data_IF_298468354095
#
_entry.id   IF_298468354095
#
_cell.length_a   1.000
_cell.length_b   1.000
_cell.length_c   1.000
_cell.angle_alpha   90.00
_cell.angle_beta   90.00
_cell.angle_gamma   90.00
#
_symmetry.space_group_name_H-M   'P 1'
#
loop_
_entity.id
_entity.type
_entity.pdbx_description
1 polymer ?
#
# COMPACT_ATOMS: atom_id res chain seq x y z
N UNK A 1 -3.93 -15.73 0.25
CA UNK A 1 -4.87 -15.02 -0.61
C UNK A 1 -3.12 -14.34 -1.36
N UNK A 2 -3.26 -14.41 -2.81
CA UNK A 2 -1.90 -14.51 -3.26
C UNK A 2 -2.09 -12.47 -4.02
N UNK A 3 -1.21 -11.84 -3.24
CA UNK A 3 -0.94 -10.60 -3.95
C UNK A 3 0.11 -10.32 -4.90
N UNK A 4 -0.22 -9.66 -6.39
CA UNK A 4 0.56 -9.92 -7.50
C UNK A 4 0.88 -8.28 -8.18
N UNK A 5 0.34 -7.42 -7.15
CA UNK A 5 0.79 -6.12 -7.59
C UNK A 5 1.69 -5.99 -6.34
N UNK A 6 2.04 -6.23 -5.39
CA UNK A 6 2.92 -5.44 -4.42
C UNK A 6 4.39 -6.38 -4.52
N UNK A 7 5.07 -5.61 -4.41
CA UNK A 7 6.64 -5.74 -5.38
C UNK A 7 7.43 -5.36 -4.45
N UNK A 8 8.81 -6.30 -3.94
CA UNK A 8 9.72 -5.85 -3.52
C UNK A 8 10.77 -6.17 -3.70
N UNK A 9 11.94 -5.04 -3.86
CA UNK A 9 13.06 -5.40 -4.87
C UNK A 9 13.87 -4.47 -4.01
N UNK A 10 15.32 -4.84 -4.09
CA UNK A 10 16.39 -4.24 -2.92
C UNK A 10 16.64 -2.94 -3.79
N UNK A 11 16.37 -3.16 -4.86
CA UNK A 11 16.86 -2.01 -6.12
C UNK A 11 16.15 -0.81 -6.16
N UNK A 12 14.53 -0.71 -5.97
CA UNK A 12 13.40 0.13 -5.85
C UNK A 12 13.21 0.22 -4.60
N UNK A 13 12.84 1.92 -3.75
CA UNK A 13 12.41 2.19 -1.98
C UNK A 13 13.37 1.59 -2.01
N UNK A 14 14.13 0.92 -1.60
CA UNK A 14 15.38 0.73 -0.38
C UNK A 14 14.78 -1.06 -0.03
N UNK A 15 13.81 -1.57 -0.76
CA UNK A 15 13.60 -3.29 -0.87
C UNK A 15 12.81 -3.25 0.02
N UNK A 16 11.73 -1.79 0.76
CA UNK A 16 10.20 -1.81 0.68
C UNK A 16 9.26 -2.27 -0.14
N UNK A 17 8.02 -2.17 0.12
CA UNK A 17 6.63 -3.25 -0.39
C UNK A 17 6.69 -1.89 -1.40
N UNK A 18 6.36 -1.80 -3.10
CA UNK A 18 6.01 -0.90 -3.41
C UNK A 18 4.66 -1.59 -4.85
N UNK A 19 4.07 -0.62 -5.40
CA UNK A 19 3.07 -1.15 -6.32
C UNK A 19 4.39 -0.93 -7.36
N UNK A 20 3.99 -2.42 -8.28
CA UNK A 20 4.02 -2.80 -9.37
C UNK A 20 5.32 -2.60 -9.91
N UNK A 21 6.59 -2.48 -9.23
CA UNK A 21 7.73 -2.29 -9.49
C UNK A 21 7.88 -0.90 -9.19
N UNK A 22 7.01 0.05 -9.51
CA UNK A 22 6.90 1.48 -9.34
C UNK A 22 7.48 1.93 -7.99
N UNK A 23 8.03 3.25 -7.95
CA UNK A 23 8.73 3.56 -7.20
C UNK A 23 7.42 4.49 -6.35
N UNK A 24 6.54 4.00 -6.17
CA UNK A 24 5.29 3.98 -5.33
C UNK A 24 5.59 3.17 -3.80
N UNK A 25 6.11 3.76 -2.60
CA UNK A 25 6.00 2.55 -1.65
C UNK A 25 3.96 2.34 -1.26
N UNK A 26 3.86 1.16 -0.95
CA UNK A 26 2.98 0.40 -0.28
C UNK A 26 2.50 1.77 1.05
N UNK A 27 3.75 2.10 1.62
CA UNK A 27 3.24 2.86 3.19
C UNK A 27 2.63 4.38 2.45
N UNK A 28 3.08 4.50 1.42
CA UNK A 28 2.79 5.77 0.94
C UNK A 28 1.40 5.86 0.85
N UNK A 29 1.09 4.92 0.28
CA UNK A 29 -0.35 4.89 -0.41
C UNK A 29 -1.61 4.78 1.10
N UNK A 30 -0.95 3.56 1.48
CA UNK A 30 -1.76 3.79 3.46
C UNK A 30 -1.93 4.79 3.92
N UNK A 31 -0.80 5.78 4.23
CA UNK A 31 -0.51 7.04 4.30
C UNK A 31 -1.83 8.11 3.97
N UNK A 32 -2.08 8.28 2.59
CA UNK A 32 -2.72 9.09 1.91
C UNK A 32 -4.31 8.86 2.21
N UNK A 33 -4.58 7.25 2.66
CA UNK A 33 -5.79 6.68 2.82
C UNK A 33 -5.82 7.27 4.20
N UNK A 34 -4.80 7.00 5.20
CA UNK A 34 -5.12 7.05 6.54
C UNK A 34 -5.41 8.88 6.91
N UNK A 35 -4.86 9.60 6.02
CA UNK A 35 -5.11 10.90 6.23
C UNK A 35 -6.72 11.44 5.58
N UNK A 36 -7.61 10.71 5.26
CA UNK A 36 -8.19 11.06 4.90
C UNK A 36 -8.67 11.20 2.97
N UNK A 37 -7.68 11.04 2.74
CA UNK A 37 -7.50 11.03 0.93
C UNK A 37 -8.64 9.99 0.69
N UNK A 38 -9.27 10.60 -0.92
CA UNK A 38 -10.20 9.40 -1.46
C UNK A 38 -9.72 8.66 -2.29
N UNK A 39 -10.14 7.67 -2.68
CA UNK A 39 -9.52 7.00 -3.66
C UNK A 39 -9.18 7.39 -5.26
N UNK A 40 -10.77 8.34 -5.57
CA UNK A 40 -11.16 9.35 -6.80
C UNK A 40 -9.47 9.68 -6.20
N UNK A 41 -9.25 11.04 -5.76
CA UNK A 41 -8.24 12.14 -5.33
C UNK A 41 -6.94 11.62 -5.50
N UNK A 42 -6.89 10.26 -4.96
CA UNK A 42 -5.37 9.28 -5.22
C UNK A 42 -5.55 9.30 -6.81
N UNK A 43 -5.96 8.10 -7.50
CA UNK A 43 -5.99 8.10 -8.83
C UNK A 43 -5.76 9.25 -9.53
N UNK A 44 -6.56 10.34 -9.26
CA UNK A 44 -6.50 11.55 -9.83
C UNK A 44 -4.96 12.63 -9.63
N UNK A 45 -4.23 11.97 -8.76
CA UNK A 45 -3.15 12.94 -8.52
C UNK A 45 -2.06 11.73 -8.63
N UNK A 46 -2.17 10.58 -8.77
CA UNK A 46 -0.92 9.61 -9.64
C UNK A 46 -1.92 8.92 -10.51
N UNK A 47 -1.99 9.29 -11.81
CA UNK A 47 -2.94 8.44 -13.13
C UNK A 47 -2.09 7.55 -13.37
N UNK A 48 -1.22 6.98 -12.98
CA UNK A 48 -0.48 5.25 -13.32
C UNK A 48 -0.78 4.24 -12.62
N UNK A 49 -1.57 5.16 -11.35
CA UNK A 49 -2.36 4.18 -10.18
C UNK A 49 -3.52 3.44 -10.66
N UNK A 50 -3.88 2.49 -10.94
CA UNK A 50 -5.16 1.94 -10.91
C UNK A 50 -6.18 1.10 -9.57
N UNK A 51 -7.41 1.00 -9.85
CA UNK A 51 -8.04 1.15 -8.22
C UNK A 51 -7.62 -0.29 -7.73
N UNK A 52 -7.24 -1.74 -8.33
CA UNK A 52 -7.07 -2.92 -8.01
C UNK A 52 -5.44 -2.70 -7.08
N UNK A 53 -4.97 -1.54 -7.36
CA UNK A 53 -3.32 -1.50 -6.14
C UNK A 53 -3.84 -1.01 -5.08
N UNK A 54 -5.05 0.03 -5.10
CA UNK A 54 -5.20 0.23 -3.70
C UNK A 54 -5.65 -0.75 -2.81
N UNK A 55 -6.80 -1.08 -3.80
CA UNK A 55 -7.48 -3.00 -2.64
C UNK A 55 -6.56 -3.46 -2.61
N UNK A 56 -5.48 -3.98 -3.12
CA UNK A 56 -4.13 -4.81 -2.72
C UNK A 56 -3.36 -4.20 -1.76
N UNK A 57 -3.13 -3.36 -1.84
CA UNK A 57 -2.99 -2.37 -0.68
C UNK A 57 -2.91 -2.39 1.12
N UNK A 58 -4.46 -2.58 0.47
CA UNK A 58 -5.18 -2.55 1.94
C UNK A 58 -5.55 -4.29 2.05
N UNK A 59 -5.34 -4.95 1.16
CA UNK A 59 -5.50 -6.61 1.68
C UNK A 59 -3.63 -6.64 2.43
N UNK A 60 -3.01 -6.18 1.78
CA UNK A 60 -1.33 -6.48 2.04
C UNK A 60 -1.49 -5.76 4.22
N UNK A 61 -2.05 -4.63 4.00
CA UNK A 61 -2.01 -4.19 5.32
C UNK A 61 -3.06 -5.01 6.22
N UNK A 62 -3.90 -5.46 5.56
CA UNK A 62 -4.58 -6.39 6.46
C UNK A 62 -4.09 -7.76 7.13
N UNK A 63 -3.04 -8.33 6.09
CA UNK A 63 -2.26 -9.41 6.44
C UNK A 63 -1.49 -9.33 7.48
N UNK A 64 -0.67 -8.17 7.49
CA UNK A 64 0.46 -7.60 7.93
C UNK A 64 -0.09 -7.48 9.53
N UNK A 65 -1.42 -7.25 9.79
CA UNK A 65 -2.09 -6.62 11.35
C UNK A 65 -2.62 -7.88 11.59
N UNK A 66 -2.89 -8.95 11.21
CA UNK A 66 -3.06 -10.52 11.37
C UNK A 66 -1.80 -11.19 11.82
N UNK A 67 -0.70 -10.57 11.78
CA UNK A 67 0.54 -11.26 11.98
C UNK A 67 1.13 -10.38 13.32
N UNK A 68 1.04 -9.01 13.48
CA UNK A 68 1.22 -8.07 14.31
C UNK A 68 0.62 -8.40 15.63
N UNK A 69 0.87 -8.29 16.80
CA UNK A 69 0.58 -8.00 18.04
C UNK A 69 0.81 -6.38 18.25
N UNK A 70 -0.50 -5.70 18.78
CA UNK A 70 -0.10 -4.19 18.78
C UNK A 70 -0.78 -3.65 20.21
N UNK A 71 -0.45 -3.24 21.42
CA UNK A 71 -0.73 -3.14 22.61
C UNK A 71 -1.38 -1.58 22.31
N UNK A 72 -2.50 -1.94 22.59
CA UNK A 72 -3.84 -0.78 22.53
C UNK A 72 -3.97 -0.05 23.75
N UNK A 73 -3.80 1.06 24.29
CA UNK A 73 -3.79 1.40 25.76
C UNK A 73 -5.99 1.79 25.67
N UNK A 74 -6.21 2.02 26.94
CA UNK A 74 -7.97 1.54 26.97
C UNK A 74 -7.89 2.49 28.53
#
# INVERSE_FOLDING_TARGET
MKLTRITIDPGVCTGKPCIRGLRFPVARLLGLLATGTTRDQILADYPYLEPEDIHEALQYAALLAEDETVDLAR
#
